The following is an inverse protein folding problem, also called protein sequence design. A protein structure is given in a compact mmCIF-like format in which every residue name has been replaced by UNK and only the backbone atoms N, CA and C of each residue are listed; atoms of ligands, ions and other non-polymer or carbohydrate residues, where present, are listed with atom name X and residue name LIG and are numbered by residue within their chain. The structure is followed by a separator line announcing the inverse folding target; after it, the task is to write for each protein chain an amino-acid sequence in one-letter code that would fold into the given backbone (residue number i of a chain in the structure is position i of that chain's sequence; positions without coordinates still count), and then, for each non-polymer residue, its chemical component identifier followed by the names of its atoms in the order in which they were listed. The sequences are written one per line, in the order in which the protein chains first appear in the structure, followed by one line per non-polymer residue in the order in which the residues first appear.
data_IF_684970969217
#
_entry.id   IF_684970969217
#
_cell.length_a   1.000
_cell.length_b   1.000
_cell.length_c   1.000
_cell.angle_alpha   90.00
_cell.angle_beta   90.00
_cell.angle_gamma   90.00
#
_symmetry.space_group_name_H-M   'P 1'
#
loop_
_entity.id
_entity.type
_entity.pdbx_description
1 polymer ?
#
# COMPACT_ATOMS: atom_id res chain seq x y z
N UNK A 1 26.38 -8.25 -36.44
CA UNK A 1 26.62 -7.96 -35.58
C UNK A 1 25.70 -6.92 -34.95
N UNK A 2 24.55 -6.19 -34.36
CA UNK A 2 24.07 -4.57 -34.35
C UNK A 2 24.73 -4.21 -32.71
N UNK A 3 25.65 -3.83 -33.37
CA UNK A 3 26.24 -2.69 -31.89
C UNK A 3 25.09 -1.62 -32.22
N UNK A 4 24.30 -1.17 -33.27
CA UNK A 4 23.25 -0.16 -33.22
C UNK A 4 22.13 -0.69 -32.26
N UNK A 5 21.58 -1.42 -32.17
CA UNK A 5 20.45 -2.18 -31.76
C UNK A 5 20.48 -2.25 -30.02
N UNK A 6 21.72 -2.44 -30.04
CA UNK A 6 22.59 -2.41 -28.21
C UNK A 6 22.47 -0.90 -27.84
N UNK A 7 22.69 0.13 -28.27
CA UNK A 7 22.62 1.49 -28.06
C UNK A 7 21.22 2.20 -27.82
N UNK A 8 20.44 1.55 -28.99
CA UNK A 8 18.95 2.25 -28.73
C UNK A 8 18.42 1.89 -27.92
N UNK A 9 18.39 0.30 -27.71
CA UNK A 9 18.43 -0.16 -26.37
C UNK A 9 19.02 0.34 -24.75
N UNK A 10 19.85 0.74 -24.88
CA UNK A 10 20.42 1.47 -23.94
C UNK A 10 20.17 2.76 -23.48
N UNK A 11 19.99 3.60 -24.75
CA UNK A 11 19.44 5.00 -24.33
C UNK A 11 17.76 4.98 -23.70
N UNK A 12 16.81 3.83 -24.24
CA UNK A 12 15.60 3.71 -24.33
C UNK A 12 15.52 3.66 -22.98
N UNK A 13 16.64 2.95 -22.46
CA UNK A 13 16.51 2.27 -21.19
C UNK A 13 16.81 3.44 -19.99
N UNK A 14 17.80 4.38 -20.06
CA UNK A 14 18.28 5.65 -19.52
C UNK A 14 16.96 6.19 -19.28
N UNK A 15 16.31 6.62 -20.47
CA UNK A 15 15.22 7.02 -20.93
C UNK A 15 14.01 6.91 -19.57
N UNK A 16 13.88 5.46 -19.50
CA UNK A 16 12.50 5.19 -18.99
C UNK A 16 13.40 4.99 -17.39
N UNK A 17 14.36 4.86 -16.99
CA UNK A 17 15.24 5.16 -15.93
C UNK A 17 14.42 6.39 -15.10
N UNK A 18 14.95 7.30 -16.02
CA UNK A 18 14.66 8.77 -15.65
C UNK A 18 12.92 9.53 -15.35
N UNK A 19 12.40 8.60 -16.26
CA UNK A 19 10.66 8.31 -15.83
C UNK A 19 10.31 7.77 -15.00
N UNK A 20 11.04 6.62 -14.37
CA UNK A 20 10.47 5.64 -13.45
C UNK A 20 10.98 6.69 -11.93
N UNK A 21 12.44 6.95 -12.19
CA UNK A 21 13.13 7.60 -11.16
C UNK A 21 12.17 9.02 -10.53
N UNK A 22 11.73 9.96 -11.69
CA UNK A 22 11.16 11.42 -11.37
C UNK A 22 9.32 10.80 -10.99
N UNK A 23 9.09 9.34 -11.11
CA UNK A 23 7.53 9.54 -10.73
C UNK A 23 7.82 8.56 -9.15
N UNK A 24 8.82 7.67 -9.09
CA UNK A 24 9.23 7.13 -7.83
C UNK A 24 9.38 8.30 -6.50
N UNK A 25 10.13 9.14 -7.30
CA UNK A 25 10.52 10.46 -6.11
C UNK A 25 9.67 11.15 -5.67
N UNK A 26 8.64 11.75 -7.18
CA UNK A 26 7.18 12.39 -6.93
C UNK A 26 6.67 11.63 -5.48
N UNK A 27 6.07 10.47 -6.10
CA UNK A 27 5.81 9.77 -5.13
C UNK A 27 5.73 9.71 -3.77
N UNK A 28 7.26 9.24 -3.59
CA UNK A 28 7.39 9.41 -1.78
C UNK A 28 7.72 10.87 -1.51
N UNK A 29 7.73 11.67 -2.13
CA UNK A 29 7.44 13.21 -1.63
C UNK A 29 6.02 13.45 -1.87
N UNK A 30 4.96 13.38 -2.46
CA UNK A 30 3.58 12.88 -1.93
C UNK A 30 2.99 12.46 -0.66
N UNK A 31 3.47 11.61 -0.51
CA UNK A 31 4.10 10.81 0.75
C UNK A 31 4.02 11.06 2.07
N UNK A 32 4.66 12.38 1.92
CA UNK A 32 5.35 12.69 2.93
C UNK A 32 6.53 12.14 4.26
N UNK A 33 6.95 10.70 3.75
CA UNK A 33 7.83 10.29 4.28
C UNK A 33 8.78 11.04 5.15
N UNK A 34 9.20 12.40 4.07
CA UNK A 34 10.05 13.56 4.86
C UNK A 34 9.70 14.01 6.72
N UNK A 35 8.42 14.45 6.36
CA UNK A 35 7.87 14.69 6.90
C UNK A 35 7.64 13.68 8.65
N UNK A 36 7.59 12.53 8.15
CA UNK A 36 7.18 11.01 8.84
C UNK A 36 8.85 10.91 9.70
N UNK A 37 9.80 10.90 8.80
CA UNK A 37 11.75 11.02 9.54
C UNK A 37 12.05 11.98 10.01
N UNK A 38 11.73 13.38 9.96
CA UNK A 38 11.94 14.44 11.01
C UNK A 38 11.85 14.28 12.09
N UNK A 39 10.01 13.36 12.69
CA UNK A 39 9.84 13.31 13.56
C UNK A 39 10.70 12.30 14.23
N UNK A 40 11.30 11.39 13.74
CA UNK A 40 11.70 10.04 14.18
C UNK A 40 13.53 10.44 14.84
N UNK A 41 14.03 11.10 14.55
CA UNK A 41 15.27 11.47 14.90
C UNK A 41 16.47 10.29 13.93
N UNK A 42 15.77 9.71 13.07
CA UNK A 42 16.37 9.11 11.70
C UNK A 42 16.84 9.64 11.05
N UNK A 43 16.57 11.22 10.74
CA UNK A 43 17.40 12.33 9.97
C UNK A 43 18.74 13.26 10.72
N UNK A 44 19.07 12.63 12.25
CA UNK A 44 19.91 12.79 12.85
C UNK A 44 21.30 11.72 12.50
N UNK A 45 20.67 10.21 12.72
CA UNK A 45 21.53 9.10 12.73
C UNK A 45 21.99 8.95 11.57
N UNK A 46 21.17 9.57 10.37
CA UNK A 46 22.23 9.17 9.10
C UNK A 46 22.80 10.59 8.83
N UNK A 47 22.66 11.97 9.34
CA UNK A 47 23.39 12.84 9.55
C UNK A 47 24.87 12.59 10.20
N UNK A 48 24.77 11.81 11.26
CA UNK A 48 26.01 11.10 11.60
C UNK A 48 27.03 9.94 10.87
N UNK A 49 26.40 9.73 10.14
CA UNK A 49 27.09 8.52 9.21
C UNK A 49 27.41 9.46 8.04
N UNK A 50 27.47 10.89 7.55
CA UNK A 50 28.13 11.80 6.41
C UNK A 50 26.95 11.25 5.45
N UNK A 51 25.60 11.05 5.05
CA UNK A 51 24.43 11.13 4.16
C UNK A 51 23.89 12.48 4.61
N UNK A 52 24.29 13.14 3.48
CA UNK A 52 24.16 14.70 3.46
C UNK A 52 22.29 14.79 2.91
N UNK A 53 21.89 13.62 2.25
CA UNK A 53 20.98 13.58 1.19
C UNK A 53 19.41 13.09 1.94
N UNK A 54 18.26 13.63 0.95
CA UNK A 54 16.68 13.55 1.91
C UNK A 54 16.84 11.43 1.76
N UNK A 55 16.24 10.91 2.32
CA UNK A 55 16.35 9.56 2.78
C UNK A 55 14.94 9.49 0.73
N UNK A 56 14.29 10.09 0.49
CA UNK A 56 13.64 10.28 -0.63
C UNK A 56 14.29 10.17 -1.69
N UNK A 57 15.38 10.85 -1.83
CA UNK A 57 16.39 11.21 -2.74
C UNK A 57 17.76 9.65 -3.06
N UNK A 58 17.57 8.96 -1.83
CA UNK A 58 18.23 7.76 -1.43
C UNK A 58 17.71 6.68 -2.08
N UNK A 59 16.10 6.87 -1.56
CA UNK A 59 15.26 5.42 -2.44
C UNK A 59 15.51 5.66 -4.03
N UNK A 60 15.16 7.07 -4.48
CA UNK A 60 15.46 7.57 -5.90
C UNK A 60 16.45 7.05 -6.34
N UNK A 61 17.88 6.82 -5.83
CA UNK A 61 18.90 6.49 -6.72
C UNK A 61 18.93 5.30 -6.17
N UNK A 62 18.39 4.35 -4.67
CA UNK A 62 18.64 2.96 -5.67
C UNK A 62 18.05 2.79 -6.62
N UNK A 63 16.41 2.78 -6.91
CA UNK A 63 15.55 2.63 -8.03
C UNK A 63 16.23 2.97 -9.11
N UNK A 64 17.44 4.38 -9.19
CA UNK A 64 17.76 4.40 -10.40
C UNK A 64 19.25 3.56 -11.07
N UNK A 65 19.67 2.99 -10.26
CA UNK A 65 20.75 1.93 -9.77
C UNK A 65 20.55 0.84 -10.28
N UNK A 66 19.21 0.34 -9.32
CA UNK A 66 18.37 -0.46 -9.89
C UNK A 66 18.13 -0.81 -11.51
N UNK A 67 17.39 0.07 -12.47
CA UNK A 67 17.06 0.53 -13.66
C UNK A 67 18.24 0.59 -14.71
N UNK A 68 19.24 1.14 -14.22
CA UNK A 68 21.00 1.10 -14.77
C UNK A 68 21.45 -0.17 -15.04
N UNK A 69 21.21 -1.15 -13.78
CA UNK A 69 22.14 -2.71 -14.10
C UNK A 69 21.21 -3.17 -14.83
N UNK A 70 19.52 -2.96 -14.84
CA UNK A 70 18.93 -3.99 -15.87
C UNK A 70 18.83 -3.40 -17.54
N UNK A 71 19.62 -1.91 -17.59
CA UNK A 71 19.56 -1.54 -19.03
C UNK A 71 20.89 -2.31 -19.49
N UNK A 72 21.81 -2.10 -18.89
CA UNK A 72 23.34 -2.48 -18.88
C UNK A 72 23.05 -4.40 -19.35
N UNK A 73 22.83 -5.01 -18.55
CA UNK A 73 22.73 -6.30 -18.97
C UNK A 73 21.46 -6.92 -20.37
N UNK A 74 20.59 -5.21 -20.49
CA UNK A 74 19.81 -5.64 -21.77
C UNK A 74 20.69 -5.16 -23.13
N UNK A 75 21.94 -4.45 -22.45
CA UNK A 75 22.66 -3.98 -23.69
C UNK A 75 23.26 -5.07 -24.58
N UNK A 76 23.66 -5.89 -23.33
CA UNK A 76 24.76 -6.80 -23.93
C UNK A 76 23.82 -8.01 -24.24
N UNK A 77 22.35 -7.92 -23.92
CA UNK A 77 21.59 -8.68 -24.53
C UNK A 77 21.44 -8.77 -26.23
N UNK A 78 22.09 -7.59 -26.54
CA UNK A 78 22.14 -7.28 -28.46
C UNK A 78 23.24 -7.70 -29.38
N UNK A 79 24.02 -8.70 -28.02
CA UNK A 79 24.69 -9.55 -29.11
C UNK A 79 24.23 -10.62 -29.62
N UNK A 80 23.00 -11.12 -29.59
CA UNK A 80 22.48 -12.21 -30.05
C UNK A 80 22.54 -13.55 -29.01
N UNK A 81 22.43 -13.38 -28.27
CA UNK A 81 22.55 -14.39 -27.32
C UNK A 81 21.08 -15.13 -26.53
N UNK A 82 20.50 -16.65 -27.31
CA UNK A 82 19.68 -16.56 -26.98
C UNK A 82 19.17 -16.74 -25.31
N UNK A 83 19.55 -17.03 -24.42
CA UNK A 83 19.23 -17.32 -22.98
C UNK A 83 18.81 -15.92 -23.11
N UNK A 84 18.78 -14.29 -23.40
CA UNK A 84 18.51 -13.05 -23.18
C UNK A 84 17.23 -12.49 -23.80
N UNK A 85 16.92 -13.06 -25.41
CA UNK A 85 15.73 -12.65 -25.69
C UNK A 85 14.28 -13.22 -24.90
N UNK A 86 14.70 -14.46 -23.56
CA UNK A 86 13.21 -14.75 -22.85
C UNK A 86 13.08 -13.85 -21.95
N UNK A 87 14.26 -13.04 -21.63
CA UNK A 87 14.68 -12.15 -20.33
C UNK A 87 13.98 -10.51 -21.01
N UNK A 88 14.41 -9.94 -21.95
CA UNK A 88 13.88 -9.03 -22.46
C UNK A 88 12.23 -8.67 -22.82
N UNK A 89 11.71 -9.75 -23.29
CA UNK A 89 10.39 -10.30 -23.36
C UNK A 89 9.92 -10.57 -22.04
N UNK A 90 10.15 -10.88 -20.92
CA UNK A 90 9.49 -10.99 -19.38
C UNK A 90 10.04 -9.19 -18.99
N UNK A 91 11.52 -8.08 -19.57
CA UNK A 91 11.13 -7.40 -18.83
C UNK A 91 10.52 -5.96 -19.58
N UNK A 92 10.20 -6.23 -21.08
CA UNK A 92 8.84 -5.44 -21.43
C UNK A 92 7.74 -5.48 -21.07
N UNK A 93 7.44 -6.54 -20.49
CA UNK A 93 5.97 -7.00 -19.73
C UNK A 93 5.91 -6.20 -18.37
N UNK A 94 7.35 -6.75 -17.97
CA UNK A 94 6.95 -5.84 -16.71
C UNK A 94 7.51 -4.82 -15.95
N UNK A 95 7.40 -3.79 -17.16
CA UNK A 95 7.79 -2.02 -17.01
C UNK A 95 6.15 -1.78 -16.95
N UNK A 96 5.33 -1.95 -17.98
CA UNK A 96 3.79 -1.73 -17.49
C UNK A 96 3.14 -1.83 -16.31
N UNK A 97 3.85 -3.26 -15.53
CA UNK A 97 3.14 -3.87 -14.44
C UNK A 97 3.82 -2.68 -13.24
N UNK A 98 5.35 -2.45 -13.32
CA UNK A 98 5.90 -1.91 -12.73
C UNK A 98 4.83 -0.38 -12.01
N UNK A 99 4.56 0.50 -13.14
CA UNK A 99 4.13 1.45 -13.64
C UNK A 99 2.25 1.40 -12.90
N UNK A 100 1.44 0.21 -13.25
CA UNK A 100 0.23 0.08 -12.76
C UNK A 100 0.67 0.09 -11.42
N UNK A 101 1.48 -0.97 -10.71
CA UNK A 101 1.78 -0.93 -9.38
C UNK A 101 2.11 0.38 -8.71
N UNK A 102 3.14 1.42 -9.22
CA UNK A 102 2.96 2.79 -8.79
C UNK A 102 1.42 3.64 -8.88
N UNK A 103 0.85 3.60 -9.89
CA UNK A 103 -0.72 3.76 -10.12
C UNK A 103 -1.83 3.46 -8.64
N UNK A 104 -1.57 2.24 -8.61
CA UNK A 104 -2.12 1.53 -7.32
C UNK A 104 -1.65 2.25 -6.04
N UNK A 105 -0.29 1.94 -5.98
CA UNK A 105 -0.32 2.73 -4.55
C UNK A 105 -0.76 4.54 -4.24
N UNK A 106 -0.22 5.05 -5.41
CA UNK A 106 -0.56 6.20 -5.87
C UNK A 106 -2.20 6.48 -5.19
N UNK A 107 -2.92 5.85 -5.57
CA UNK A 107 -4.41 5.32 -5.86
C UNK A 107 -4.85 5.62 -4.01
N UNK A 108 -4.33 4.05 -3.64
CA UNK A 108 -4.59 3.70 -2.71
C UNK A 108 -4.17 4.62 -1.25
N UNK A 109 -3.04 5.32 -1.66
CA UNK A 109 -3.02 6.88 -0.60
C UNK A 109 -3.74 7.72 -0.80
N UNK A 110 -4.95 8.10 -1.56
CA UNK A 110 -5.41 9.03 -2.03
C UNK A 110 -6.72 8.50 -1.50
N UNK A 111 -7.32 7.64 -1.96
CA UNK A 111 -8.55 6.45 -1.15
C UNK A 111 -8.04 6.21 0.34
N UNK A 112 -7.17 5.90 0.68
CA UNK A 112 -6.85 5.68 1.96
C UNK A 112 -6.92 7.16 2.98
N UNK A 113 -6.56 8.34 2.38
CA UNK A 113 -6.98 9.90 3.17
C UNK A 113 -8.35 10.27 3.13
N UNK A 114 -8.87 9.75 1.15
CA UNK A 114 -10.39 9.67 1.49
C UNK A 114 -11.64 9.78 2.67
N UNK A 115 -11.46 8.15 2.77
CA UNK A 115 -11.95 7.31 3.13
C UNK A 115 -11.71 7.35 4.75
N UNK A 116 -10.53 7.56 5.01
CA UNK A 116 -10.07 8.07 6.71
C UNK A 116 -10.64 9.22 7.30
N UNK A 117 -10.84 10.45 6.15
CA UNK A 117 -11.32 11.94 6.35
C UNK A 117 -13.08 11.38 6.52
N UNK A 118 -13.24 10.67 5.52
CA UNK A 118 -14.96 10.19 5.82
C UNK A 118 -15.64 9.85 7.09
N UNK A 119 -14.76 9.22 7.70
CA UNK A 119 -14.85 8.04 8.76
C UNK A 119 -14.40 9.10 9.50
N UNK A 120 -13.63 9.51 9.85
CA UNK A 120 -13.13 10.48 10.73
C UNK A 120 -14.51 11.47 11.25
N UNK A 121 -15.10 12.04 10.32
CA UNK A 121 -15.67 13.01 10.06
C UNK A 121 -17.43 12.25 10.99
N UNK A 122 -17.39 10.84 10.25
CA UNK A 122 -18.78 10.32 10.78
C UNK A 122 -18.55 9.46 12.09
N UNK A 123 -17.34 9.07 12.44
CA UNK A 123 -16.86 8.70 13.73
C UNK A 123 -17.43 9.60 15.33
N UNK A 124 -17.23 11.28 14.49
CA UNK A 124 -16.97 12.22 15.59
C UNK A 124 -18.53 12.45 15.68
N UNK A 125 -19.46 12.61 14.13
CA UNK A 125 -20.81 12.65 14.95
C UNK A 125 -21.23 11.74 15.07
N UNK A 126 -20.78 10.37 15.16
CA UNK A 126 -21.77 9.73 15.82
C UNK A 126 -21.19 9.55 17.45
N UNK A 127 -20.79 10.94 18.36
CA UNK A 127 -20.25 10.51 19.59
C UNK A 127 -19.05 9.28 19.80
N UNK A 128 -18.25 8.99 18.86
CA UNK A 128 -18.01 7.72 19.27
C UNK A 128 -15.95 8.53 19.46
N UNK A 129 -15.81 8.09 21.20
CA UNK A 129 -14.59 8.51 21.96
C UNK A 129 -13.20 8.30 21.36
N UNK A 130 -13.07 7.43 20.40
CA UNK A 130 -11.77 7.20 19.54
C UNK A 130 -11.82 7.12 17.79
N UNK A 131 -12.79 8.22 17.90
CA UNK A 131 -12.78 8.32 16.34
C UNK A 131 -11.50 8.60 15.36
N UNK A 132 -10.29 8.82 15.75
CA UNK A 132 -9.02 9.02 15.57
C UNK A 132 -8.05 7.64 14.98
N UNK A 133 -8.55 6.65 15.89
CA UNK A 133 -8.25 5.17 16.07
C UNK A 133 -8.95 4.30 14.55
N UNK A 134 -10.08 4.54 14.55
CA UNK A 134 -10.86 3.95 13.82
C UNK A 134 -10.88 4.71 12.05
N UNK A 135 -10.43 6.17 11.96
CA UNK A 135 -10.01 6.96 10.76
C UNK A 135 -8.56 5.91 10.36
N UNK A 136 -7.56 6.13 11.42
CA UNK A 136 -6.03 5.26 11.23
C UNK A 136 -6.06 4.49 11.03
N UNK A 137 -7.49 3.43 11.65
CA UNK A 137 -7.38 1.85 10.83
C UNK A 137 -7.82 1.79 9.76
N UNK A 138 -8.60 2.32 9.22
CA UNK A 138 -9.30 2.46 7.33
C UNK A 138 -8.49 2.89 7.05
N UNK A 139 -7.31 3.73 6.90
CA UNK A 139 -6.52 4.36 6.38
C UNK A 139 -5.36 3.46 6.08
N UNK A 140 -4.82 2.97 7.16
CA UNK A 140 -4.00 0.97 7.46
C UNK A 140 -4.29 0.29 6.56
N UNK A 141 -5.65 0.16 6.81
CA UNK A 141 -5.99 -1.25 5.68
C UNK A 141 -6.00 -0.62 4.15
N UNK A 142 -6.50 0.03 4.31
CA UNK A 142 -6.73 1.20 2.25
C UNK A 142 -4.95 0.78 1.74
N UNK A 143 -4.25 1.32 2.71
CA UNK A 143 -3.01 1.14 2.32
C UNK A 143 -2.03 0.30 2.54
N UNK A 144 -2.24 -0.76 3.13
CA UNK A 144 -1.90 -1.98 2.92
C UNK A 144 -2.20 -2.98 1.84
N UNK A 145 -3.59 -2.76 1.56
CA UNK A 145 -3.72 -3.61 0.02
C UNK A 145 -3.31 -2.92 -0.47
N UNK A 146 -3.46 -1.57 -1.00
CA UNK A 146 -2.86 -0.91 -2.02
C UNK A 146 -1.55 -1.59 -2.29
N UNK A 147 -0.47 -1.68 -1.16
CA UNK A 147 1.02 -1.74 -1.22
C UNK A 147 0.97 -3.70 -1.84
N UNK A 148 0.09 -4.44 -0.94
CA UNK A 148 -0.47 -5.89 -1.47
C UNK A 148 -0.25 -6.20 -3.09
N UNK A 149 -1.33 -5.37 -3.42
CA UNK A 149 -1.77 -5.30 -4.70
C UNK A 149 -0.60 -4.63 -6.03
N UNK A 150 -0.25 -3.72 -5.68
CA UNK A 150 1.33 -2.98 -6.22
C UNK A 150 2.54 -4.09 -6.04
N UNK A 151 2.87 -5.01 -4.87
CA UNK A 151 3.46 -6.16 -5.15
C UNK A 151 3.22 -7.51 -5.91
N UNK A 152 2.00 -7.45 -6.43
CA UNK A 152 1.27 -8.20 -7.25
C UNK A 152 1.39 -8.06 -8.24
N UNK A 153 1.31 -6.87 -8.71
CA UNK A 153 1.11 -6.16 -10.20
C UNK A 153 2.67 -6.48 -10.66
N UNK A 154 3.90 -6.20 -9.22
CA UNK A 154 5.55 -5.78 -9.62
C UNK A 154 5.89 -7.54 -10.46
N UNK A 155 4.94 -8.74 -9.73
CA UNK A 155 5.30 -10.08 -10.39
C UNK A 155 6.14 -10.63 -8.84
N UNK A 156 6.15 -9.76 -8.06
CA UNK A 156 7.20 -10.36 -6.80
C UNK A 156 5.87 -11.70 -6.16
N UNK A 157 6.01 -12.70 -6.58
CA UNK A 157 5.46 -13.65 -6.63
C UNK A 157 3.96 -13.72 -6.53
N UNK A 158 3.07 -13.35 -7.27
CA UNK A 158 1.76 -12.99 -7.02
C UNK A 158 1.00 -13.75 -6.54
N UNK A 159 0.74 -14.89 -6.50
CA UNK A 159 0.31 -15.80 -5.84
C UNK A 159 0.59 -16.64 -4.66
N UNK A 160 2.12 -16.65 -4.48
CA UNK A 160 2.54 -16.55 -3.05
C UNK A 160 2.14 -15.28 -2.42
N UNK A 161 2.11 -14.41 -2.45
CA UNK A 161 1.83 -12.87 -1.57
C UNK A 161 0.68 -12.57 -1.58
N UNK A 162 -0.09 -13.02 -2.24
CA UNK A 162 -1.67 -12.65 -2.33
C UNK A 162 -1.92 -14.09 -1.34
N UNK A 163 -1.85 -15.20 -1.33
CA UNK A 163 -2.38 -16.25 -0.46
C UNK A 163 -1.02 -15.96 1.56
N UNK A 164 0.32 -15.58 1.28
CA UNK A 164 0.59 -15.34 2.59
C UNK A 164 0.01 -13.62 3.18
N UNK A 165 -0.72 -12.85 2.39
CA UNK A 165 -1.44 -11.82 2.77
C UNK A 165 -2.69 -12.46 3.23
N UNK A 166 -3.45 -13.27 2.56
CA UNK A 166 -4.68 -13.36 2.99
C UNK A 166 -4.77 -14.87 4.31
N UNK A 167 -3.55 -15.27 4.58
CA UNK A 167 -3.17 -16.21 6.04
C UNK A 167 -3.02 -15.01 6.98
N UNK A 168 -2.05 -14.40 6.65
CA UNK A 168 -1.84 -13.14 7.84
C UNK A 168 -2.86 -12.00 8.07
N UNK A 169 -3.87 -11.93 6.97
CA UNK A 169 -4.55 -10.66 7.21
C UNK A 169 -5.70 -11.42 7.79
N UNK A 170 -6.45 -12.85 7.24
CA UNK A 170 -7.24 -13.55 7.86
C UNK A 170 -7.51 -13.87 8.94
N UNK A 171 -6.12 -14.64 9.49
CA UNK A 171 -5.36 -14.62 10.92
C UNK A 171 -5.76 -13.36 11.71
N UNK A 172 -5.38 -12.41 11.57
CA UNK A 172 -5.42 -11.24 12.12
C UNK A 172 -7.02 -10.75 12.41
N UNK A 173 -7.94 -10.59 11.22
CA UNK A 173 -9.51 -10.50 11.22
C UNK A 173 -9.92 -11.54 12.03
N UNK A 174 -9.99 -12.92 11.96
CA UNK A 174 -10.12 -13.90 13.08
C UNK A 174 -9.96 -13.97 14.46
N UNK A 175 -9.11 -13.21 14.78
CA UNK A 175 -8.31 -13.38 16.29
C UNK A 175 -9.21 -11.88 16.62
N UNK A 176 -9.39 -10.63 15.97
CA UNK A 176 -10.19 -9.56 16.27
C UNK A 176 -11.70 -10.25 16.47
N UNK A 177 -12.05 -10.79 15.47
CA UNK A 177 -13.90 -11.22 15.60
C UNK A 177 -13.74 -12.23 16.60
N UNK A 178 -13.00 -12.90 16.79
CA UNK A 178 -13.02 -13.97 18.17
C UNK A 178 -13.08 -13.25 19.07
N UNK A 179 -12.10 -12.35 19.80
CA UNK A 179 -12.02 -11.32 20.76
C UNK A 179 -13.24 -10.25 21.25
N UNK A 180 -13.61 -10.01 19.75
CA UNK A 180 -14.82 -8.81 20.08
C UNK A 180 -16.13 -9.68 19.92
N UNK A 181 -16.24 -10.95 19.48
CA UNK A 181 -17.69 -12.04 19.83
C UNK A 181 -17.56 -12.10 21.14
N UNK A 182 -16.13 -12.66 21.88
CA UNK A 182 -16.09 -12.85 23.37
C UNK A 182 -16.49 -11.83 24.10
N UNK A 183 -15.87 -10.36 23.94
CA UNK A 183 -15.91 -9.29 24.19
C UNK A 183 -17.26 -8.31 24.63
N UNK A 184 -18.12 -8.79 23.55
CA UNK A 184 -19.60 -8.30 23.30
C UNK A 184 -20.48 -8.79 23.76
N UNK A 185 -20.00 -10.41 23.99
CA UNK A 185 -21.34 -11.55 24.32
C UNK A 185 -22.04 -10.96 25.70
N UNK A 186 -21.79 -9.86 26.87
CA UNK A 186 -22.42 -9.40 27.75
C UNK A 186 -23.30 -8.70 27.14
N UNK A 187 -23.02 -7.34 26.27
CA UNK A 187 -23.50 -6.56 25.59
C UNK A 187 -24.72 -6.80 24.70
N UNK A 188 -24.29 -7.44 24.01
CA UNK A 188 -25.36 -8.55 23.21
C UNK A 188 -26.84 -8.92 24.14
N UNK A 189 -26.43 -9.59 24.89
CA UNK A 189 -27.27 -9.79 25.95
C UNK A 189 -28.13 -8.76 26.35
N UNK A 190 -27.69 -8.36 26.78
CA UNK A 190 -28.39 -6.93 27.81
C UNK A 190 -29.39 -5.86 26.54
N UNK A 191 -29.04 -6.08 25.52
CA UNK A 191 -29.67 -5.63 24.59
C UNK A 191 -31.00 -6.11 23.74
N UNK A 192 -30.70 -7.56 23.86
CA UNK A 192 -31.78 -8.45 23.33
C UNK A 192 -32.85 -9.05 24.59
N UNK A 193 -32.41 -8.73 25.39
CA UNK A 193 -33.77 -8.81 27.25
C UNK A 193 -34.20 -7.78 26.83
N UNK A 194 -33.87 -6.70 26.65
CA UNK A 194 -34.27 -5.31 26.92
C UNK A 194 -35.42 -5.20 25.59
N UNK A 195 -35.04 -5.41 24.24
CA UNK A 195 -35.78 -5.43 23.34
C UNK A 195 -37.25 -6.67 23.38
N UNK A 196 -36.37 -7.87 23.85
CA UNK A 196 -37.88 -8.72 24.13
C UNK A 196 -38.67 -8.93 24.94
N UNK A 197 -38.17 -7.66 25.87
CA UNK A 197 -39.44 -7.28 27.14
C UNK A 197 -40.22 -6.09 26.67
N UNK A 198 -40.88 -6.29 25.81
CA UNK A 198 -42.23 -5.50 25.91
C UNK A 198 -43.18 -6.09 27.09
N UNK A 199 -43.22 -4.49 28.28
CA UNK A 199 -44.39 -5.00 28.88
C UNK A 199 -45.62 -4.80 27.50
N UNK A 200 -46.37 -6.09 28.36
CA UNK A 200 -47.86 -5.50 27.58
C UNK A 200 -48.43 -4.78 28.61
N UNK A 201 -49.07 -3.57 28.08
CA UNK A 201 -49.58 -2.69 27.95
C UNK A 201 -51.30 -3.55 28.97
N UNK A 202 -51.60 -3.18 30.51
CA UNK A 202 -53.09 -4.00 30.62
C UNK A 202 -53.84 -3.07 29.73
N UNK A 203 -54.79 -3.50 28.67
CA UNK A 203 -55.54 -2.91 27.91
C UNK A 203 -56.71 -2.82 28.57
N UNK A 204 -56.15 -1.11 29.28
CA UNK A 204 -57.48 -1.21 30.71
C UNK A 204 -59.19 -0.69 29.93
N UNK A 205 -59.50 -0.93 29.29
CA UNK A 205 -60.91 -1.31 28.46
C UNK A 205 -61.45 -0.41 29.54
N UNK A 206 -61.65 1.16 28.99
CA UNK A 206 -62.37 2.10 29.69
C UNK A 206 -63.24 3.06 28.93
N UNK A 207 -63.92 1.90 28.36
CA UNK A 207 -65.53 2.38 27.33
C UNK A 207 -65.85 2.25 28.30
N UNK A 208 -66.62 3.70 28.84
CA UNK A 208 -68.15 3.81 29.35
C UNK A 208 -69.21 3.44 28.08
#
# INVERSE_FOLDING_TARGET
PDLLGALLIFIAGILLAWLFKTLAVRLFRTINIDKYCDKTNISDLLLKGGIRERPSGLLGRLVLWFIVICFSILSLYSLNLPAVEHLLQKFLFYLPNVFAGLIIVLLGYLAGNFFARATLIGAVNAGWRSSGLVARAVKASIILFALTMALEQVGIGPQTTAIAFAILFGGIVLAFAIAFGFGARGIARSYLEEKMHHPQKPDTFDHL
#
